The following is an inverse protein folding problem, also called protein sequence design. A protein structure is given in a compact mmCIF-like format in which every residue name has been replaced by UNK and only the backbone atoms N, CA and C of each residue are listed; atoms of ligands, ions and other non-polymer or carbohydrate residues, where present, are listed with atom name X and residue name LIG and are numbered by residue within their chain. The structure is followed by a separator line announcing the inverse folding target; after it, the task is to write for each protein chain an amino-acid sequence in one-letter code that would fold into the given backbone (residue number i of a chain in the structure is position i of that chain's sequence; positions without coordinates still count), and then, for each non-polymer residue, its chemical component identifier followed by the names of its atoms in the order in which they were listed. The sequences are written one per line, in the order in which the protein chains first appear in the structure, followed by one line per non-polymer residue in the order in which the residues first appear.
data_IF_303458749837
#
_entry.id   IF_303458749837
#
_cell.length_a   1.000
_cell.length_b   1.000
_cell.length_c   1.000
_cell.angle_alpha   90.00
_cell.angle_beta   90.00
_cell.angle_gamma   90.00
#
_symmetry.space_group_name_H-M   'P 1'
#
loop_
_entity.id
_entity.type
_entity.pdbx_description
1 polymer ?
#
# COMPACT_ATOMS: atom_id res chain seq x y z
N UNK A 1 4.14 -0.45 13.15
CA UNK A 1 3.65 -1.07 12.84
C UNK A 1 3.14 -0.60 11.51
N UNK A 2 2.19 0.66 11.16
CA UNK A 2 2.07 1.42 9.87
C UNK A 2 3.37 1.70 8.80
N UNK A 3 4.96 1.94 8.96
CA UNK A 3 5.57 2.00 8.04
C UNK A 3 6.28 0.90 7.93
N UNK A 4 5.72 -0.02 8.42
CA UNK A 4 6.31 -1.75 7.94
C UNK A 4 5.72 -2.16 7.29
N UNK A 5 4.14 -1.80 6.67
CA UNK A 5 2.97 -2.19 6.17
C UNK A 5 3.42 -1.48 4.78
N UNK A 6 3.21 0.17 4.91
CA UNK A 6 3.58 1.07 3.65
C UNK A 6 4.99 0.34 3.06
N UNK A 7 5.89 0.14 3.73
CA UNK A 7 6.85 -0.75 3.47
C UNK A 7 7.03 -2.12 2.29
N UNK A 8 6.06 -3.18 3.10
CA UNK A 8 6.06 -3.66 2.67
C UNK A 8 4.95 -4.15 0.68
N UNK A 9 4.03 -2.99 1.20
CA UNK A 9 3.17 -2.54 -0.22
C UNK A 9 4.94 -1.71 -1.30
N UNK A 10 5.19 -1.17 -0.78
CA UNK A 10 6.24 -0.49 -1.57
C UNK A 10 7.32 -1.51 -2.40
N UNK A 11 7.69 -2.49 -1.41
CA UNK A 11 8.62 -3.62 -1.92
C UNK A 11 7.79 -4.79 -2.62
N UNK A 12 6.52 -4.96 -2.59
CA UNK A 12 5.51 -5.56 -3.60
C UNK A 12 5.09 -4.90 -4.82
N UNK A 13 5.40 -3.72 -4.99
CA UNK A 13 5.35 -2.93 -5.63
C UNK A 13 6.76 -3.02 -6.79
N UNK A 14 7.51 -2.83 -6.33
CA UNK A 14 8.75 -3.16 -6.97
C UNK A 14 9.20 -4.38 -7.18
N UNK A 15 8.80 -5.76 -6.71
CA UNK A 15 8.92 -6.86 -7.41
C UNK A 15 8.07 -7.28 -8.04
N UNK A 16 7.05 -6.81 -8.42
CA UNK A 16 5.76 -6.89 -9.29
C UNK A 16 6.13 -5.93 -10.32
N UNK A 17 7.99 -5.21 -10.50
CA UNK A 17 7.98 -4.43 -11.47
C UNK A 17 6.95 -3.13 -12.02
N UNK A 18 6.02 -2.86 -11.04
CA UNK A 18 5.25 -1.78 -11.18
C UNK A 18 5.85 -0.35 -11.06
N UNK A 19 5.08 0.70 -12.35
CA UNK A 19 5.85 2.19 -11.59
C UNK A 19 4.63 2.65 -10.88
N UNK A 20 5.00 3.98 -9.90
CA UNK A 20 4.14 4.79 -9.26
C UNK A 20 2.18 4.61 -10.13
N UNK A 21 3.01 5.37 -11.11
CA UNK A 21 1.54 6.07 -11.95
C UNK A 21 0.83 4.55 -12.54
N UNK A 22 1.05 3.45 -12.62
CA UNK A 22 0.38 2.28 -12.69
C UNK A 22 -0.50 1.99 -11.45
N UNK A 23 0.46 1.75 -10.53
CA UNK A 23 -0.07 1.96 -8.92
C UNK A 23 -1.51 3.01 -9.03
N UNK A 24 -1.32 4.40 -9.00
CA UNK A 24 -1.76 4.85 -9.04
C UNK A 24 -3.25 5.32 -10.06
N UNK A 25 -3.33 4.24 -11.58
CA UNK A 25 -4.20 4.05 -12.27
C UNK A 25 -4.98 3.12 -12.12
N UNK A 26 -4.43 2.08 -11.55
CA UNK A 26 -5.26 1.10 -10.89
C UNK A 26 -6.14 1.33 -9.16
N UNK A 27 -5.45 2.58 -8.33
CA UNK A 27 -6.19 2.67 -7.29
C UNK A 27 -6.78 4.13 -7.79
N UNK A 28 -7.39 4.48 -9.22
CA UNK A 28 -8.09 5.85 -9.37
C UNK A 28 -7.64 7.27 -8.44
N UNK A 29 -6.18 7.02 -8.38
CA UNK A 29 -5.73 8.37 -7.76
C UNK A 29 -4.60 9.18 -8.98
N UNK A 30 -3.83 9.95 -7.84
CA UNK A 30 -3.10 10.63 -8.82
C UNK A 30 -1.50 9.76 -8.13
N UNK A 31 -0.30 10.28 -9.02
CA UNK A 31 1.20 9.71 -8.62
C UNK A 31 1.75 10.14 -7.35
N UNK A 32 1.21 11.26 -7.30
CA UNK A 32 1.97 12.39 -6.14
C UNK A 32 1.14 11.64 -5.13
N UNK A 33 0.07 11.28 -5.10
CA UNK A 33 -0.68 10.80 -3.63
C UNK A 33 -0.39 9.11 -3.54
N UNK A 34 0.29 8.33 -4.69
CA UNK A 34 1.15 7.36 -3.93
C UNK A 34 2.76 7.51 -3.56
N UNK A 35 3.12 8.78 -4.37
CA UNK A 35 4.32 9.06 -3.39
C UNK A 35 4.43 9.31 -2.36
N UNK A 36 3.59 10.04 -1.93
CA UNK A 36 3.19 10.76 -0.55
C UNK A 36 3.03 9.60 -0.04
N UNK A 37 2.32 8.90 -0.18
CA UNK A 37 1.86 7.35 1.15
C UNK A 37 3.05 6.51 0.81
N UNK A 38 3.58 6.19 -0.45
CA UNK A 38 5.36 5.87 0.22
C UNK A 38 6.42 6.40 0.86
N UNK A 39 6.07 7.25 1.63
CA UNK A 39 7.02 8.33 2.18
C UNK A 39 6.57 8.16 3.16
N UNK A 40 5.32 8.00 3.56
CA UNK A 40 4.41 7.88 4.71
C UNK A 40 4.09 8.98 5.31
N UNK A 41 4.09 10.20 4.41
CA UNK A 41 3.80 11.80 4.50
C UNK A 41 2.42 12.33 5.13
N UNK A 42 1.42 11.46 4.95
CA UNK A 42 0.14 11.46 5.63
C UNK A 42 -0.32 10.54 6.29
N UNK A 43 -1.38 10.49 6.91
CA UNK A 43 -1.95 9.01 7.67
C UNK A 43 -3.30 8.90 6.66
N UNK A 44 -3.08 7.57 5.58
CA UNK A 44 -3.63 6.97 4.73
C UNK A 44 -4.82 6.13 5.74
N UNK A 45 -6.08 6.06 5.70
CA UNK A 45 -7.20 5.51 5.69
C UNK A 45 -6.92 3.91 5.76
N UNK A 46 -7.31 2.52 6.51
CA UNK A 46 -7.46 1.50 6.07
C UNK A 46 -8.00 1.24 4.72
N UNK A 47 -8.95 1.67 4.40
CA UNK A 47 -9.21 1.86 2.59
C UNK A 47 -8.24 2.11 1.44
N UNK A 48 -7.28 2.76 2.01
CA UNK A 48 -6.41 3.47 1.08
C UNK A 48 -5.09 2.23 0.95
N UNK A 49 -5.08 1.97 2.06
CA UNK A 49 -3.95 0.73 1.84
C UNK A 49 -4.28 -0.90 1.57
N UNK A 50 -5.55 -1.20 1.56
CA UNK A 50 -6.63 -1.90 0.88
C UNK A 50 -6.62 -1.75 -0.56
N UNK A 51 -6.86 -0.75 -0.88
CA UNK A 51 -6.91 -0.49 -2.34
C UNK A 51 -5.10 -0.43 -3.16
N UNK A 52 -4.15 -0.16 -2.46
CA UNK A 52 -3.08 -0.18 -3.08
C UNK A 52 -2.37 -1.90 -2.85
N UNK A 53 -3.04 -2.55 -1.83
CA UNK A 53 -2.91 -4.07 -1.66
C UNK A 53 -3.34 -4.40 -2.96
N UNK A 54 -4.46 -4.57 -3.25
CA UNK A 54 -5.42 -4.90 -4.60
C UNK A 54 -4.70 -4.51 -5.68
N UNK A 55 -4.21 -3.35 -6.11
CA UNK A 55 -3.01 -2.68 -7.07
C UNK A 55 -2.02 -3.46 -7.44
N UNK A 56 -1.16 -4.07 -6.48
CA UNK A 56 0.10 -4.67 -6.34
C UNK A 56 -0.57 -6.26 -6.42
N UNK A 57 -1.97 -7.15 -6.48
CA UNK A 57 -1.93 -7.73 -6.42
C UNK A 57 -2.29 -8.95 -5.28
N UNK A 58 -1.94 -8.20 -4.14
CA UNK A 58 -1.70 -8.96 -2.55
C UNK A 58 -3.29 -8.26 -2.04
N UNK A 59 -3.50 -9.54 -0.98
CA UNK A 59 -4.33 -9.45 -0.17
C UNK A 59 -4.01 -9.49 1.69
N UNK A 60 -4.36 -8.23 2.34
CA UNK A 60 -4.49 -7.62 3.26
C UNK A 60 -5.15 -8.74 4.20
N UNK A 61 -4.64 -9.64 5.05
CA UNK A 61 -4.96 -10.30 6.46
C UNK A 61 -4.60 -9.36 7.48
N UNK A 62 -5.43 -9.41 8.55
CA UNK A 62 -5.37 -9.34 9.62
C UNK A 62 -5.35 -10.31 10.46
N UNK A 63 -4.14 -10.40 11.36
CA UNK A 63 -3.94 -11.24 12.48
C UNK A 63 -4.27 -10.60 14.32
N UNK A 64 -4.92 -10.84 14.80
CA UNK A 64 -4.81 -10.92 16.04
C UNK A 64 -4.13 -11.68 17.13
N UNK A 65 -3.00 -11.29 17.74
CA UNK A 65 -2.76 -12.37 18.81
C UNK A 65 -4.09 -12.72 19.90
N UNK A 66 -3.85 -14.01 19.61
CA UNK A 66 -5.16 -14.52 20.86
C UNK A 66 -4.57 -14.55 22.08
N UNK A 67 -4.97 -13.72 23.12
CA UNK A 67 -4.42 -13.99 24.50
C UNK A 67 -3.88 -15.03 24.93
N UNK A 68 -2.67 -15.37 25.65
CA UNK A 68 -1.98 -16.86 25.99
C UNK A 68 -2.94 -17.26 27.02
#
# INVERSE_FOLDING_TARGET
MRQALINQLKKARLANNLTQMQIAEKMQTQKQNVSRLEKAQFDPKLGTLLKYAEAVGLRLTLGFPSKP
#
